data_IF_107585412767
#
_entry.id   IF_107585412767
#
_cell.length_a   1.000
_cell.length_b   1.000
_cell.length_c   1.000
_cell.angle_alpha   90.00
_cell.angle_beta   90.00
_cell.angle_gamma   90.00
#
_symmetry.space_group_name_H-M   'P 1'
#
loop_
_entity.id
_entity.type
_entity.pdbx_description
1 polymer ?
#
# COMPACT_ATOMS: atom_id res chain seq x y z
N UNK A 1 32.50 28.38 44.82
CA UNK A 1 32.08 29.33 43.47
C UNK A 1 32.33 28.04 42.35
N UNK A 2 32.97 27.13 42.44
CA UNK A 2 33.07 26.18 41.50
C UNK A 2 31.89 25.19 41.13
N UNK A 3 31.06 25.02 42.37
CA UNK A 3 30.12 23.94 42.16
C UNK A 3 29.06 24.21 41.67
N UNK A 4 28.48 25.56 41.72
CA UNK A 4 27.43 26.09 41.39
C UNK A 4 27.97 25.95 39.89
N UNK A 5 29.07 26.40 39.10
CA UNK A 5 28.99 26.39 37.54
C UNK A 5 28.88 25.05 37.37
N UNK A 6 29.77 23.88 37.66
CA UNK A 6 29.42 23.07 37.13
C UNK A 6 27.68 21.98 36.86
N UNK A 7 27.07 22.19 38.17
CA UNK A 7 25.78 22.23 38.27
C UNK A 7 25.02 22.65 36.96
N UNK A 8 25.12 24.20 36.67
CA UNK A 8 24.54 24.57 36.07
C UNK A 8 25.15 24.78 34.43
N UNK A 9 25.90 23.46 33.91
CA UNK A 9 26.30 23.54 33.07
C UNK A 9 25.91 22.01 32.26
N UNK A 10 25.88 21.29 33.49
CA UNK A 10 25.13 19.91 33.33
C UNK A 10 23.73 19.78 33.61
N UNK A 11 22.77 21.03 34.15
CA UNK A 11 21.52 21.66 33.50
C UNK A 11 21.20 21.76 32.48
N UNK A 12 21.71 22.83 31.43
CA UNK A 12 21.94 23.37 30.37
C UNK A 12 22.52 22.09 29.69
N UNK A 13 23.37 21.28 29.75
CA UNK A 13 23.26 19.74 28.46
C UNK A 13 22.22 19.33 28.76
N UNK A 14 21.32 18.56 29.65
CA UNK A 14 20.57 17.85 30.29
C UNK A 14 19.22 18.59 29.45
N UNK A 15 19.34 19.66 29.64
CA UNK A 15 17.94 20.73 28.77
C UNK A 15 18.64 20.69 27.39
N UNK A 16 19.04 20.88 26.54
CA UNK A 16 18.95 20.73 25.49
C UNK A 16 19.18 19.35 24.93
N UNK A 17 19.85 18.26 25.49
CA UNK A 17 19.83 17.11 25.27
C UNK A 17 18.32 16.73 24.98
N UNK A 18 17.57 17.09 26.52
CA UNK A 18 15.99 16.82 26.61
C UNK A 18 15.10 17.38 25.05
N UNK A 19 15.33 18.64 25.09
CA UNK A 19 15.05 19.24 23.72
C UNK A 19 14.95 18.82 22.26
N UNK A 20 16.37 18.55 22.10
CA UNK A 20 16.99 17.46 21.15
C UNK A 20 16.01 15.92 20.90
N UNK A 21 15.79 15.15 21.87
CA UNK A 21 15.27 14.34 22.11
C UNK A 21 13.66 14.68 21.15
N UNK A 22 13.00 15.33 22.31
CA UNK A 22 11.87 16.06 22.39
C UNK A 22 11.65 16.72 20.55
N UNK A 23 12.62 17.22 20.08
CA UNK A 23 12.78 17.62 18.50
C UNK A 23 12.52 16.25 17.69
N UNK A 24 13.10 15.94 17.43
CA UNK A 24 13.13 14.50 17.50
C UNK A 24 11.93 13.95 17.14
N UNK A 25 11.64 13.64 17.99
CA UNK A 25 10.08 13.25 17.82
C UNK A 25 8.82 13.72 17.41
N UNK A 26 9.47 15.14 16.95
CA UNK A 26 7.72 16.38 16.16
C UNK A 26 8.07 16.28 14.95
N UNK A 27 9.30 15.93 14.25
CA UNK A 27 9.22 16.12 12.81
C UNK A 27 8.70 14.81 11.85
N UNK A 28 7.72 14.88 12.02
CA UNK A 28 6.69 14.12 10.93
C UNK A 28 7.63 14.36 9.80
N UNK A 29 7.80 13.56 8.32
CA UNK A 29 8.22 13.57 7.09
C UNK A 29 7.59 14.94 6.02
N UNK A 30 7.81 15.33 5.16
CA UNK A 30 6.67 16.81 4.88
C UNK A 30 6.33 15.49 3.48
N UNK A 31 5.24 15.15 3.94
CA UNK A 31 4.19 14.29 2.83
C UNK A 31 3.33 13.39 3.38
N UNK A 32 3.13 12.16 2.86
CA UNK A 32 2.16 11.51 3.27
C UNK A 32 0.68 11.68 3.43
N UNK A 33 -0.04 10.87 3.86
CA UNK A 33 -1.63 11.34 4.36
C UNK A 33 -2.34 10.85 5.61
N UNK A 34 -2.49 12.30 5.81
CA UNK A 34 -3.30 12.33 7.19
C UNK A 34 -4.07 11.63 7.28
N UNK A 35 -4.10 11.20 9.11
CA UNK A 35 -5.03 10.47 9.37
C UNK A 35 -6.52 10.49 9.42
N UNK A 36 -7.41 9.86 8.89
CA UNK A 36 -8.73 10.18 9.46
C UNK A 36 -9.01 10.43 10.51
N UNK A 37 -9.73 11.72 11.22
CA UNK A 37 -9.99 11.73 12.59
C UNK A 37 -11.55 11.30 12.59
N UNK A 38 -12.06 10.68 12.11
CA UNK A 38 -13.07 9.58 11.91
C UNK A 38 -13.31 8.20 11.63
N UNK A 39 -12.99 7.04 12.49
CA UNK A 39 -13.01 5.98 12.01
C UNK A 39 -14.02 5.20 12.43
N UNK A 40 -14.91 4.75 11.54
CA UNK A 40 -16.36 3.82 12.18
C UNK A 40 -16.11 2.26 12.29
N UNK A 41 -16.75 1.70 12.70
CA UNK A 41 -16.26 -0.21 13.03
C UNK A 41 -16.25 -0.39 11.48
N UNK A 42 -17.56 -0.43 10.65
CA UNK A 42 -17.26 -0.18 9.16
C UNK A 42 -16.02 -0.57 8.15
N UNK A 43 -15.34 0.64 8.94
CA UNK A 43 -14.21 0.63 7.76
C UNK A 43 -12.65 0.17 8.41
N UNK A 44 -13.28 -0.50 9.02
CA UNK A 44 -11.63 -1.42 9.81
C UNK A 44 -11.25 -2.42 8.94
N UNK A 45 -11.91 -2.69 7.43
CA UNK A 45 -11.91 -3.57 6.50
C UNK A 45 -11.50 -2.42 5.28
N UNK A 46 -10.85 -1.51 5.27
CA UNK A 46 -10.65 -0.35 3.83
C UNK A 46 -9.26 -0.24 3.81
N UNK A 47 -8.76 -1.23 3.07
CA UNK A 47 -7.27 -1.12 2.65
C UNK A 47 -7.01 0.81 2.14
N UNK A 48 -5.78 0.70 2.72
CA UNK A 48 -5.33 2.19 2.21
C UNK A 48 -6.05 3.59 2.70
N UNK A 49 -6.93 3.30 3.95
CA UNK A 49 -8.01 3.90 4.63
C UNK A 49 -7.85 5.59 3.89
N UNK A 50 -6.61 6.05 4.28
CA UNK A 50 -6.62 7.61 3.72
C UNK A 50 -6.66 7.94 3.17
N UNK A 51 -6.83 7.14 1.44
CA UNK A 51 -7.07 7.64 -0.01
C UNK A 51 -7.85 7.02 -0.24
N UNK A 52 -9.03 6.23 0.63
CA UNK A 52 -11.04 6.05 0.17
C UNK A 52 -11.45 7.46 -0.53
N UNK A 53 -11.06 8.86 -0.27
CA UNK A 53 -12.02 9.85 -0.93
C UNK A 53 -11.00 10.03 -1.92
N UNK A 54 -9.59 10.31 -1.72
CA UNK A 54 -8.76 10.96 -2.86
C UNK A 54 -8.69 9.93 -3.82
N UNK A 55 -8.79 8.74 -4.12
CA UNK A 55 -8.56 8.18 -5.59
C UNK A 55 -10.03 8.10 -6.25
N UNK A 56 -9.91 8.57 -7.66
CA UNK A 56 -10.94 9.42 -7.76
C UNK A 56 -11.99 8.28 -8.54
N UNK A 57 -13.27 8.77 -8.10
CA UNK A 57 -14.50 7.28 -8.45
C UNK A 57 -14.26 5.75 -8.67
N UNK A 58 -14.44 5.38 -9.45
CA UNK A 58 -14.12 3.57 -9.57
C UNK A 58 -13.04 2.95 -8.86
N UNK A 59 -12.09 3.59 -9.37
CA UNK A 59 -10.95 3.00 -9.35
C UNK A 59 -9.85 2.76 -7.99
N UNK A 60 -10.01 3.88 -7.17
CA UNK A 60 -10.20 4.22 -5.59
C UNK A 60 -11.06 2.80 -4.54
N UNK A 61 -12.36 2.33 -4.95
CA UNK A 61 -13.25 1.58 -4.87
C UNK A 61 -12.59 0.12 -4.95
N UNK A 62 -12.14 -0.37 -6.27
CA UNK A 62 -11.75 -1.32 -6.12
C UNK A 62 -10.75 -1.71 -5.91
N UNK A 63 -9.26 -0.73 -6.04
CA UNK A 63 -8.14 -1.04 -5.66
C UNK A 63 -8.62 -1.30 -3.76
N UNK A 64 -8.87 -0.16 -2.92
CA UNK A 64 -9.10 -0.29 -1.75
C UNK A 64 -10.40 -2.06 -1.31
N UNK A 65 -10.83 -2.18 -1.94
CA UNK A 65 -11.83 -3.99 -2.00
C UNK A 65 -10.69 -4.83 -2.17
N UNK A 66 -9.85 -4.54 -3.08
CA UNK A 66 -9.21 -6.19 -3.87
C UNK A 66 -7.45 -6.05 -2.49
N UNK A 67 -7.34 -5.16 -2.17
CA UNK A 67 -6.31 -4.49 -1.51
C UNK A 67 -6.49 -5.85 0.07
N UNK A 68 -7.94 -5.64 0.51
CA UNK A 68 -8.48 -5.99 1.53
C UNK A 68 -8.59 -7.75 1.50
N UNK A 69 -8.51 -8.29 -0.22
CA UNK A 69 -8.41 -9.81 0.28
C UNK A 69 -6.76 -10.31 0.37
N UNK A 70 -5.59 -9.08 -0.64
CA UNK A 70 -4.24 -9.35 -0.11
C UNK A 70 -4.23 -9.53 1.46
N UNK A 71 -4.69 -8.14 2.33
CA UNK A 71 -4.43 -8.43 3.91
C UNK A 71 -4.92 -9.66 4.46
N UNK A 72 -6.13 -9.57 3.80
CA UNK A 72 -7.03 -10.77 4.53
C UNK A 72 -5.83 -12.26 4.29
N UNK A 73 -5.64 -12.24 2.70
CA UNK A 73 -4.98 -13.60 2.63
C UNK A 73 -3.69 -13.43 3.72
N UNK A 74 -3.22 -13.06 3.77
CA UNK A 74 -1.53 -12.85 4.58
C UNK A 74 -2.38 -12.90 5.75
N UNK A 75 -3.19 -12.70 6.23
CA UNK A 75 -3.76 -12.47 8.00
C UNK A 75 -2.74 -11.42 8.08
N UNK A 76 -2.54 -10.20 7.67
CA UNK A 76 -2.16 -8.95 8.00
C UNK A 76 -3.27 -7.92 8.58
N UNK A 77 -2.79 -7.23 9.33
CA UNK A 77 -3.64 -5.94 10.25
C UNK A 77 -3.90 -5.09 9.08
N UNK A 78 -4.67 -4.12 9.39
CA UNK A 78 -4.93 -3.04 8.71
C UNK A 78 -4.36 -1.51 9.50
N UNK A 79 -2.90 -1.36 8.83
CA UNK A 79 -2.06 -0.36 9.31
C UNK A 79 -2.11 1.06 8.76
N UNK A 80 -3.56 1.07 8.13
CA UNK A 80 -3.61 2.42 7.61
C UNK A 80 -4.75 3.23 8.47
N UNK A 81 -5.33 2.77 8.97
CA UNK A 81 -6.87 3.46 10.04
C UNK A 81 -6.03 4.76 11.19
N UNK A 82 -5.00 4.34 12.31
CA UNK A 82 -4.73 5.48 13.15
C UNK A 82 -3.13 5.23 13.61
N UNK A 83 -2.65 6.74 13.66
CA UNK A 83 -1.80 6.30 14.38
C UNK A 83 -1.08 4.93 15.03
N UNK A 84 0.10 4.19 14.58
CA UNK A 84 1.15 2.79 15.45
C UNK A 84 2.19 3.95 16.67
N UNK A 85 2.42 3.48 17.77
CA UNK A 85 2.95 4.22 18.69
C UNK A 85 4.61 3.63 18.40
N UNK A 86 4.76 2.85 17.16
CA UNK A 86 5.75 2.71 16.83
C UNK A 86 5.78 2.10 15.20
N UNK A 87 6.61 2.76 14.27
CA UNK A 87 6.56 2.49 12.68
C UNK A 87 6.03 1.68 12.64
N UNK A 88 6.03 1.48 10.99
CA UNK A 88 5.63 -0.03 10.80
C UNK A 88 5.86 0.56 9.00
N UNK A 89 6.58 -1.09 8.50
CA UNK A 89 6.96 -0.53 6.94
C UNK A 89 6.11 -1.60 6.35
N UNK A 90 5.58 -2.24 5.32
CA UNK A 90 5.29 -3.00 4.66
C UNK A 90 5.29 -3.11 3.32
N UNK A 91 5.92 -3.78 3.19
CA UNK A 91 6.65 -4.24 1.09
C UNK A 91 5.82 -5.25 0.62
N UNK A 92 4.87 -5.13 -0.45
CA UNK A 92 4.05 -5.78 -1.06
C UNK A 92 4.63 -6.14 -2.13
N UNK A 93 4.95 -7.81 -2.48
CA UNK A 93 5.66 -8.07 -4.05
C UNK A 93 4.52 -8.96 -4.83
N UNK A 94 4.21 -8.47 -5.91
CA UNK A 94 3.53 -9.02 -6.60
C UNK A 94 4.08 -9.43 -7.93
N UNK A 95 4.03 -10.58 -8.67
CA UNK A 95 5.00 -10.96 -9.84
C UNK A 95 4.20 -11.91 -10.50
N UNK A 96 4.06 -11.47 -12.12
CA UNK A 96 3.42 -12.44 -12.93
C UNK A 96 3.60 -13.58 -12.73
N UNK A 97 4.89 -14.30 -12.68
CA UNK A 97 5.50 -15.74 -12.51
C UNK A 97 6.43 -15.94 -11.43
N UNK A 98 6.21 -15.40 -10.27
CA UNK A 98 6.52 -15.54 -9.26
C UNK A 98 5.59 -15.53 -7.97
N UNK A 99 6.19 -16.10 -6.76
CA UNK A 99 5.11 -16.04 -5.32
C UNK A 99 5.08 -14.84 -5.01
N UNK A 100 3.73 -14.60 -4.83
CA UNK A 100 3.18 -12.89 -3.93
C UNK A 100 4.14 -13.40 -2.79
N UNK A 101 4.69 -12.12 -2.05
CA UNK A 101 5.22 -12.01 -0.51
C UNK A 101 4.39 -10.66 0.27
N UNK A 102 4.82 -11.06 1.55
CA UNK A 102 4.40 -9.28 2.33
C UNK A 102 5.78 -9.32 3.02
N UNK A 103 6.58 -8.54 2.80
CA UNK A 103 7.55 -8.37 4.20
C UNK A 103 7.31 -7.11 5.34
N UNK A 104 6.73 -7.28 6.00
CA UNK A 104 6.52 -6.30 6.94
C UNK A 104 7.67 -5.99 8.20
N UNK A 105 7.95 -4.82 8.76
CA UNK A 105 9.45 -4.81 9.32
C UNK A 105 9.25 -3.21 10.00
N UNK A 106 9.13 -3.26 10.92
CA UNK A 106 9.56 -2.39 12.26
C UNK A 106 11.05 -2.51 13.11
N UNK A 107 11.20 -1.73 14.31
CA UNK A 107 12.30 -1.70 15.06
C UNK A 107 12.29 -2.98 15.60
N UNK A 108 13.70 -4.18 15.52
CA UNK A 108 13.97 -4.98 16.64
C UNK A 108 13.69 -6.30 15.59
N UNK A 109 12.52 -6.40 14.47
CA UNK A 109 11.95 -7.78 13.99
C UNK A 109 11.20 -7.01 12.40
N UNK A 110 11.68 -8.20 11.35
CA UNK A 110 11.39 -7.96 10.08
C UNK A 110 10.71 -9.32 9.92
N UNK A 111 9.58 -9.51 9.27
CA UNK A 111 8.45 -10.49 9.46
C UNK A 111 8.52 -10.82 7.86
N UNK A 112 8.60 -11.94 7.17
CA UNK A 112 8.42 -12.22 5.71
C UNK A 112 7.51 -13.44 5.81
N UNK A 113 6.07 -12.47 4.83
CA UNK A 113 4.97 -14.47 4.56
C UNK A 113 5.40 -14.78 3.05
N UNK A 114 5.67 -15.67 2.57
CA UNK A 114 6.10 -16.26 1.14
C UNK A 114 4.95 -16.47 0.97
N UNK A 115 4.12 -16.82 -0.51
CA UNK A 115 3.22 -17.72 -0.70
C UNK A 115 3.82 -19.04 -1.32
N UNK A 116 2.84 -20.20 -0.76
CA UNK A 116 2.58 -21.61 -0.90
C UNK A 116 2.07 -21.50 -1.96
N UNK A 117 0.77 -22.07 -1.86
CA UNK A 117 -0.18 -22.59 -2.50
C UNK A 117 -1.48 -21.42 -2.68
N UNK A 118 -2.47 -21.52 -3.58
CA UNK A 118 -3.87 -21.01 -3.71
C UNK A 118 -3.52 -19.61 -4.16
N UNK A 119 -4.85 -18.36 -4.15
CA UNK A 119 -4.65 -17.06 -5.03
C UNK A 119 -5.03 -16.53 -3.80
N UNK A 120 -4.69 -15.29 -3.69
CA UNK A 120 -5.23 -14.05 -2.86
C UNK A 120 -6.12 -12.88 -3.79
N UNK A 121 -6.22 -13.25 -4.54
CA UNK A 121 -7.22 -12.78 -6.13
C UNK A 121 -8.28 -13.31 -6.05
N UNK A 122 -9.33 -12.68 -5.59
CA UNK A 122 -10.91 -13.05 -5.96
C UNK A 122 -11.01 -13.60 -7.59
N UNK A 123 -11.63 -14.82 -7.44
CA UNK A 123 -12.47 -14.77 -8.93
C UNK A 123 -12.98 -13.81 -8.91
N UNK A 124 -13.88 -14.12 -10.63
CA UNK A 124 -15.04 -12.88 -11.04
C UNK A 124 -16.00 -13.98 -11.51
N UNK A 125 -17.47 -13.80 -10.83
CA UNK A 125 -18.18 -14.82 -11.38
C UNK A 125 -19.64 -14.20 -11.51
N UNK A 126 -19.81 -14.08 -13.27
CA UNK A 126 -20.44 -12.71 -13.27
C UNK A 126 -22.30 -13.78 -13.68
N UNK A 127 -21.73 -15.08 -13.67
CA UNK A 127 -23.19 -15.44 -13.68
C UNK A 127 -24.36 -15.15 -12.34
N UNK A 128 -23.92 -14.98 -11.04
CA UNK A 128 -24.11 -14.08 -10.19
C UNK A 128 -25.49 -12.98 -10.43
N UNK A 129 -25.39 -12.35 -11.62
CA UNK A 129 -25.44 -10.87 -12.01
C UNK A 129 -27.00 -11.56 -12.79
N UNK A 130 -27.68 -10.72 -12.37
CA UNK A 130 -29.05 -10.84 -13.30
C UNK A 130 -28.67 -10.40 -14.96
N UNK A 131 -29.35 -10.34 -16.26
CA UNK A 131 -29.21 -9.97 -17.30
C UNK A 131 -28.67 -8.25 -17.45
N UNK A 132 -29.36 -7.57 -17.11
CA UNK A 132 -28.85 -5.88 -16.85
C UNK A 132 -27.69 -5.91 -16.31
N UNK A 133 -27.38 -6.71 -15.15
CA UNK A 133 -26.32 -5.90 -14.40
C UNK A 133 -25.12 -7.10 -14.63
N UNK A 134 -25.28 -7.73 -15.71
CA UNK A 134 -23.89 -8.21 -16.41
C UNK A 134 -23.28 -7.80 -17.41
N UNK A 135 -24.63 -6.96 -17.99
CA UNK A 135 -24.04 -5.86 -19.31
C UNK A 135 -23.81 -4.97 -19.02
N UNK A 136 -23.87 -4.21 -17.68
CA UNK A 136 -23.45 -3.05 -16.96
C UNK A 136 -21.94 -3.47 -16.39
N UNK A 137 -22.30 -4.43 -15.77
CA UNK A 137 -20.57 -4.96 -15.09
C UNK A 137 -19.69 -5.28 -16.34
N UNK A 138 -19.73 -5.48 -17.25
CA UNK A 138 -18.56 -5.84 -18.66
C UNK A 138 -18.44 -4.85 -19.46
N UNK A 139 -19.57 -3.58 -19.09
CA UNK A 139 -19.10 -2.09 -19.59
C UNK A 139 -18.43 -1.63 -18.77
N UNK A 140 -18.59 -1.71 -17.65
CA UNK A 140 -17.96 -1.09 -16.96
C UNK A 140 -16.17 -1.37 -16.49
N UNK A 141 -15.81 -2.79 -16.71
CA UNK A 141 -14.85 -3.19 -16.19
C UNK A 141 -13.92 -3.42 -17.85
N UNK A 142 -15.05 -2.93 -19.04
CA UNK A 142 -13.91 -3.09 -20.27
C UNK A 142 -13.63 -1.35 -20.21
N UNK A 143 -14.92 -0.30 -20.06
CA UNK A 143 -14.47 0.70 -20.22
C UNK A 143 -14.52 1.63 -19.29
N UNK A 144 -14.64 1.80 -17.90
CA UNK A 144 -14.47 2.60 -16.83
C UNK A 144 -12.95 2.08 -16.02
N UNK A 145 -13.08 0.78 -16.55
CA UNK A 145 -11.52 0.20 -15.73
C UNK A 145 -11.20 0.26 -14.16
N UNK A 146 -11.79 -0.64 -13.89
CA UNK A 146 -11.42 -0.71 -12.27
C UNK A 146 -10.02 -0.84 -11.39
N UNK A 147 -8.78 -0.50 -12.86
CA UNK A 147 -7.57 -0.23 -12.59
C UNK A 147 -7.05 0.18 -13.81
N UNK A 148 -5.62 0.79 -13.32
CA UNK A 148 -4.57 0.70 -14.45
C UNK A 148 -4.39 1.12 -15.51
N UNK A 149 -5.44 1.48 -16.68
CA UNK A 149 -5.10 1.99 -18.12
C UNK A 149 -6.14 3.10 -18.43
N UNK A 150 -6.53 3.94 -17.41
CA UNK A 150 -7.02 4.96 -17.94
C UNK A 150 -6.02 6.34 -18.02
N UNK A 151 -5.55 6.15 -19.09
CA UNK A 151 -4.99 7.31 -19.50
C UNK A 151 -5.43 8.05 -21.14
N UNK A 152 -6.93 7.40 -21.38
CA UNK A 152 -7.37 8.13 -22.67
C UNK A 152 -8.71 8.17 -23.08
N UNK A 153 -8.66 9.75 -22.60
CA UNK A 153 -9.64 10.88 -22.85
C UNK A 153 -10.70 10.17 -23.56
N UNK A 154 -11.04 8.99 -24.62
CA UNK A 154 -11.96 8.94 -25.21
C UNK A 154 -12.75 7.67 -24.44
N UNK A 155 -12.19 6.92 -23.51
CA UNK A 155 -13.05 5.99 -22.56
C UNK A 155 -13.49 6.60 -21.39
N UNK A 156 -13.49 7.92 -20.99
CA UNK A 156 -13.92 8.53 -19.86
C UNK A 156 -15.38 9.11 -21.20
N UNK A 157 -14.88 9.74 -22.01
CA UNK A 157 -15.99 10.24 -22.48
C UNK A 157 -17.16 9.16 -23.02
N UNK A 158 -16.97 8.05 -22.99
CA UNK A 158 -17.48 6.95 -23.36
C UNK A 158 -18.70 6.51 -22.12
N UNK A 159 -17.69 6.62 -21.14
CA UNK A 159 -18.17 5.56 -19.57
C UNK A 159 -19.52 7.31 -19.49
N UNK A 160 -18.94 8.18 -19.34
CA UNK A 160 -19.56 9.62 -19.71
C UNK A 160 -20.97 9.28 -19.49
N UNK A 161 -20.83 9.07 -21.57
CA UNK A 161 -22.06 8.99 -22.42
C UNK A 161 -22.63 7.93 -21.85
N UNK A 162 -22.54 6.66 -21.43
CA UNK A 162 -23.21 5.01 -21.11
C UNK A 162 -24.09 5.68 -19.23
N UNK A 163 -22.98 6.44 -18.64
CA UNK A 163 -24.02 6.67 -17.96
C UNK A 163 -24.91 7.54 -17.34
N UNK A 164 -25.06 8.68 -18.57
CA UNK A 164 -26.22 9.53 -19.15
C UNK A 164 -27.63 8.83 -19.16
N UNK A 165 -27.58 7.19 -19.63
CA UNK A 165 -28.83 6.54 -20.18
C UNK A 165 -28.41 5.80 -18.60
N UNK A 166 -27.78 5.23 -18.39
CA UNK A 166 -27.68 4.36 -17.13
C UNK A 166 -27.10 5.06 -15.46
N UNK A 167 -28.04 6.21 -15.50
CA UNK A 167 -27.52 6.98 -14.36
C UNK A 167 -27.11 5.89 -12.77
N UNK A 168 -27.53 4.87 -12.63
CA UNK A 168 -26.98 3.85 -11.55
C UNK A 168 -25.37 3.67 -11.37
N UNK A 169 -25.26 3.74 -12.86
CA UNK A 169 -23.55 3.63 -12.99
C UNK A 169 -22.75 4.35 -12.37
N UNK A 170 -23.08 5.94 -11.75
CA UNK A 170 -22.27 6.65 -11.10
C UNK A 170 -22.69 6.39 -9.72
N UNK A 171 -23.64 5.77 -9.20
CA UNK A 171 -23.98 5.49 -7.62
C UNK A 171 -23.13 4.85 -7.18
N UNK A 172 -22.11 5.14 -6.46
CA UNK A 172 -21.11 4.17 -5.92
C UNK A 172 -22.26 2.39 -4.83
N UNK A 173 -23.16 2.76 -4.44
CA UNK A 173 -24.02 1.84 -3.87
C UNK A 173 -24.03 0.27 -4.96
N UNK A 174 -24.51 1.14 -6.10
CA UNK A 174 -24.74 0.52 -6.90
C UNK A 174 -23.27 -0.47 -7.99
N UNK A 175 -22.31 0.10 -7.68
CA UNK A 175 -21.01 -0.63 -8.41
C UNK A 175 -20.60 -1.54 -7.00
N UNK A 176 -20.31 -0.75 -5.82
CA UNK A 176 -20.73 -1.65 -4.69
C UNK A 176 -21.25 -3.26 -4.58
N UNK A 177 -22.62 -3.15 -5.28
CA UNK A 177 -23.55 -4.49 -5.03
C UNK A 177 -23.12 -4.95 -6.29
N UNK A 178 -22.45 -4.25 -7.37
CA UNK A 178 -22.27 -5.32 -8.64
C UNK A 178 -20.87 -6.02 -8.53
N UNK A 179 -19.90 -5.11 -7.54
CA UNK A 179 -18.23 -5.57 -7.41
C UNK A 179 -18.55 -6.91 -6.46
N UNK A 180 -19.32 -6.89 -5.25
CA UNK A 180 -19.66 -7.90 -4.01
C UNK A 180 -19.95 -8.98 -4.71
N UNK A 181 -21.32 -9.20 -5.95
CA UNK A 181 -22.17 -10.21 -6.76
C UNK A 181 -21.20 -10.79 -7.34
N UNK A 182 -20.45 -10.39 -8.01
CA UNK A 182 -19.14 -11.38 -8.78
C UNK A 182 -18.21 -11.76 -8.04
N UNK A 183 -17.48 -10.94 -7.12
CA UNK A 183 -16.69 -11.12 -6.51
C UNK A 183 -16.88 -13.03 -5.74
N UNK A 184 -16.06 -14.11 -6.29
CA UNK A 184 -16.24 -15.14 -5.39
C UNK A 184 -14.78 -15.52 -4.83
N UNK A 185 -14.70 -15.63 -3.40
CA UNK A 185 -13.47 -16.56 -2.66
C UNK A 185 -13.02 -17.02 -3.99
N UNK A 186 -11.64 -17.14 -4.04
CA UNK A 186 -10.55 -18.33 -4.60
C UNK A 186 -10.58 -19.60 -3.89
N UNK A 187 -11.20 -20.22 -4.92
CA UNK A 187 -11.05 -22.30 -4.44
C UNK A 187 -10.38 -22.59 -3.80
N UNK A 188 -9.59 -22.12 -4.35
CA UNK A 188 -7.62 -22.22 -3.61
C UNK A 188 -7.47 -21.45 -2.36
N UNK A 189 -8.15 -21.29 -1.08
CA UNK A 189 -7.38 -20.54 -0.08
C UNK A 189 -5.77 -20.70 0.09
N UNK A 190 -5.28 -19.42 -0.09
CA UNK A 190 -4.24 -18.99 -0.03
C UNK A 190 -3.35 -19.41 1.56
N UNK A 191 -2.28 -20.16 0.98
CA UNK A 191 -1.34 -20.96 2.21
C UNK A 191 -0.49 -20.18 2.21
N UNK A 192 0.56 -20.09 2.86
CA UNK A 192 1.69 -18.72 3.26
C UNK A 192 3.15 -19.32 4.23
N UNK A 193 4.08 -19.24 4.08
CA UNK A 193 5.32 -19.77 5.12
C UNK A 193 5.61 -18.15 5.47
N UNK A 194 5.79 -18.33 6.96
CA UNK A 194 5.85 -16.96 8.04
C UNK A 194 7.64 -17.50 8.17
N UNK A 195 8.77 -16.60 7.67
CA UNK A 195 9.89 -16.16 8.41
C UNK A 195 10.06 -14.89 9.12
N UNK A 196 10.40 -14.88 10.67
CA UNK A 196 10.93 -13.79 11.57
C UNK A 196 12.26 -14.07 11.54
N UNK A 197 13.24 -12.63 10.79
CA UNK A 197 14.16 -12.17 11.03
C UNK A 197 14.49 -10.51 11.85
N UNK A 198 15.30 -11.30 12.89
CA UNK A 198 15.66 -9.81 13.78
C UNK A 198 16.40 -9.00 12.86
N UNK A 199 16.48 -7.29 13.47
CA UNK A 199 16.68 -6.33 12.53
C UNK A 199 17.25 -5.92 14.24
N UNK A 200 18.69 -5.54 13.84
CA UNK A 200 19.71 -4.29 14.76
C UNK A 200 19.47 -3.57 14.36
N UNK A 201 19.47 -2.16 15.27
CA UNK A 201 19.21 -0.81 14.96
C UNK A 201 19.82 -0.59 14.05
N UNK A 202 20.66 -0.72 13.85
CA UNK A 202 21.98 -0.32 12.21
C UNK A 202 21.05 -0.67 11.44
N UNK A 203 20.37 -1.93 11.31
CA UNK A 203 20.22 -2.41 10.21
C UNK A 203 18.62 -1.84 9.67
N UNK A 204 18.04 -1.28 10.61
CA UNK A 204 16.33 -0.96 10.73
C UNK A 204 16.97 0.04 10.47
N UNK A 205 17.90 1.36 10.54
CA UNK A 205 18.20 2.76 9.99
C UNK A 205 18.41 2.59 8.59
N UNK A 206 19.54 2.03 8.52
CA UNK A 206 19.65 1.56 6.79
C UNK A 206 18.68 1.68 5.67
N UNK A 207 17.78 0.85 6.25
CA UNK A 207 16.13 0.51 5.70
C UNK A 207 15.54 1.97 5.51
N UNK A 208 15.23 2.25 6.44
CA UNK A 208 14.51 3.81 6.66
C UNK A 208 15.27 4.79 5.64
N UNK A 209 16.79 4.88 5.84
CA UNK A 209 17.73 6.05 4.92
C UNK A 209 17.47 5.50 3.86
N UNK A 210 17.45 4.42 3.16
CA UNK A 210 17.25 3.51 2.06
C UNK A 210 15.73 4.25 1.30
N UNK A 211 14.49 4.10 1.89
CA UNK A 211 13.31 4.61 2.16
C UNK A 211 13.05 6.23 1.86
N UNK A 212 14.03 6.74 3.07
CA UNK A 212 13.90 8.66 3.00
C UNK A 212 14.62 8.94 1.83
N UNK A 213 15.63 8.52 1.45
CA UNK A 213 16.57 8.99 0.13
C UNK A 213 15.95 8.70 -1.19
N UNK A 214 14.61 7.87 -1.27
CA UNK A 214 14.30 7.11 -2.61
C UNK A 214 12.93 8.50 -2.78
N UNK A 215 13.06 9.55 -1.67
CA UNK A 215 11.85 10.12 -2.19
C UNK A 215 10.03 9.98 -1.62
N UNK A 216 10.19 8.32 -1.10
CA UNK A 216 8.82 7.72 -0.76
C UNK A 216 8.30 8.93 -0.33
N UNK A 217 8.00 9.76 0.87
CA UNK A 217 7.19 10.14 1.67
C UNK A 217 6.47 11.84 0.14
N UNK A 218 7.23 12.21 -0.30
CA UNK A 218 6.59 12.93 -1.47
C UNK A 218 5.95 12.21 -2.86
N UNK A 219 6.09 11.00 -3.16
CA UNK A 219 5.69 9.93 -4.49
C UNK A 219 4.16 9.81 -4.27
N UNK A 220 3.78 10.42 -5.57
CA UNK A 220 2.25 9.74 -5.97
C UNK A 220 1.83 8.53 -5.03
N UNK A 221 0.79 7.92 -4.90
CA UNK A 221 0.61 6.79 -4.58
C UNK A 221 0.34 5.56 -5.71
N UNK A 222 0.36 5.98 -7.14
CA UNK A 222 0.60 5.33 -7.88
C UNK A 222 1.20 6.22 -8.90
N UNK A 223 2.57 5.32 -9.37
CA UNK A 223 3.68 5.79 -10.54
C UNK A 223 3.11 4.43 -11.60
N UNK A 224 2.26 5.12 -12.59
CA UNK A 224 2.47 4.84 -13.78
C UNK A 224 3.83 4.32 -15.26
N UNK A 225 3.74 3.09 -14.99
CA UNK A 225 4.49 2.79 -16.47
C UNK A 225 4.13 3.10 -17.46
N UNK A 226 5.17 3.77 -18.36
CA UNK A 226 4.90 4.51 -19.35
C UNK A 226 5.18 3.61 -20.91
N UNK A 227 5.98 2.62 -20.21
CA UNK A 227 6.36 1.62 -21.06
C UNK A 227 5.47 0.23 -21.38
N UNK A 228 5.53 -0.56 -22.18
CA UNK A 228 4.55 -2.06 -22.22
C UNK A 228 5.36 -3.05 -21.03
N UNK A 229 4.86 -3.18 -20.32
CA UNK A 229 5.40 -4.23 -19.11
C UNK A 229 5.40 -5.72 -19.89
N UNK A 230 6.62 -5.99 -19.76
CA UNK A 230 6.73 -7.18 -20.81
C UNK A 230 6.39 -8.54 -19.77
N UNK A 231 6.88 -8.15 -18.58
CA UNK A 231 6.67 -9.24 -17.39
C UNK A 231 6.52 -8.70 -15.99
N UNK A 232 5.88 -8.04 -15.96
CA UNK A 232 5.77 -6.97 -14.76
C UNK A 232 5.60 -7.90 -13.38
N UNK A 233 6.52 -6.85 -12.43
CA UNK A 233 6.19 -6.97 -10.72
C UNK A 233 6.06 -5.84 -10.35
N UNK A 234 5.23 -5.99 -9.19
CA UNK A 234 4.60 -4.61 -8.67
C UNK A 234 4.91 -4.90 -7.23
N UNK A 235 5.70 -3.57 -6.58
CA UNK A 235 6.24 -2.96 -5.60
C UNK A 235 4.92 -2.38 -4.84
N UNK A 236 4.06 -2.33 -3.82
CA UNK A 236 3.24 -1.37 -3.10
C UNK A 236 4.11 -1.57 -1.29
N UNK A 237 4.85 -0.13 -1.05
CA UNK A 237 5.41 -0.06 0.11
C UNK A 237 4.52 0.85 1.04
N UNK A 238 4.09 0.74 2.02
CA UNK A 238 3.05 1.11 3.27
C UNK A 238 4.14 1.57 4.11
N UNK A 239 4.08 2.76 4.53
CA UNK A 239 4.64 2.70 6.14
C UNK A 239 3.27 3.63 6.90
N UNK A 240 3.48 3.45 7.87
CA UNK A 240 2.14 3.70 9.26
C UNK A 240 3.63 4.22 10.41
N UNK A 241 3.49 6.11 10.45
CA UNK A 241 4.09 6.13 11.27
C UNK A 241 3.04 7.15 12.48
N UNK A 242 3.97 7.51 13.31
CA UNK A 242 3.26 8.36 14.67
C UNK A 242 2.15 9.67 14.03
N UNK A 243 2.59 9.58 12.29
CA UNK A 243 2.23 10.94 12.09
C UNK A 243 1.61 11.06 10.91
N UNK A 244 2.15 10.36 10.32
CA UNK A 244 1.28 9.93 8.54
C UNK A 244 1.63 8.39 8.51
N UNK A 245 0.38 7.99 7.41
CA UNK A 245 0.56 6.93 6.35
C UNK A 245 0.84 7.14 5.40
N UNK A 246 1.67 6.19 4.85
CA UNK A 246 2.11 6.41 3.01
C UNK A 246 2.19 4.91 2.32
N UNK A 247 1.44 5.05 1.31
CA UNK A 247 1.56 3.93 0.25
C UNK A 247 2.13 4.76 -0.88
N UNK A 248 2.69 3.80 -1.39
CA UNK A 248 3.33 4.35 -2.86
C UNK A 248 3.39 2.71 -3.95
N UNK A 249 2.78 2.55 -4.34
CA UNK A 249 2.69 1.16 -5.43
C UNK A 249 3.46 1.68 -7.26
N UNK A 250 4.02 1.02 -7.38
CA UNK A 250 4.88 0.94 -8.47
C UNK A 250 5.09 -0.66 -9.50
N UNK A 251 4.33 -0.59 -10.70
CA UNK A 251 5.06 -1.33 -11.52
C UNK A 251 6.15 -1.45 -11.88
N UNK A 252 7.01 -2.28 -12.14
CA UNK A 252 7.97 -2.86 -13.15
C UNK A 252 8.03 -2.25 -14.23
N UNK A 253 8.75 -1.19 -14.65
CA UNK A 253 8.87 -0.33 -15.72
C UNK A 253 10.45 -0.94 -16.24
N UNK A 254 11.05 -1.59 -17.87
CA UNK A 254 12.71 -1.95 -17.88
C UNK A 254 13.31 -1.04 -17.73
N UNK A 255 13.29 0.13 -17.38
CA UNK A 255 14.59 1.22 -16.60
C UNK A 255 14.25 1.18 -14.51
N UNK A 256 14.84 0.13 -14.24
CA UNK A 256 14.97 -0.04 -13.07
C UNK A 256 15.63 0.73 -11.90
N UNK A 257 16.24 1.96 -12.69
CA UNK A 257 17.11 2.78 -11.91
C UNK A 257 16.30 3.88 -11.11
N UNK A 258 14.92 4.21 -10.78
CA UNK A 258 14.70 4.77 -9.81
C UNK A 258 14.54 4.27 -8.10
N UNK A 259 14.99 5.20 -7.33
CA UNK A 259 15.66 5.20 -6.14
C UNK A 259 14.25 4.24 -5.21
N UNK A 260 13.10 4.23 -5.34
CA UNK A 260 11.96 3.81 -5.44
C UNK A 260 12.70 2.10 -5.39
N UNK A 261 12.32 2.09 -6.71
CA UNK A 261 12.29 -0.01 -6.77
C UNK A 261 14.03 -0.18 -6.22
N UNK A 262 14.79 0.87 -6.20
CA UNK A 262 16.14 0.12 -5.39
C UNK A 262 15.64 -0.37 -3.88
N UNK A 263 15.12 0.85 -3.47
CA UNK A 263 15.04 1.36 -2.06
C UNK A 263 14.01 -0.44 -1.33
N UNK A 264 12.50 -0.69 -2.20
CA UNK A 264 12.06 -1.94 -2.43
C UNK A 264 13.01 -2.98 -2.82
N UNK A 265 13.82 -3.16 -3.82
CA UNK A 265 14.93 -4.29 -4.00
C UNK A 265 16.05 -4.39 -2.10
N UNK A 266 16.33 -3.22 -1.93
CA UNK A 266 17.24 -3.85 -0.47
C UNK A 266 16.31 -4.11 0.42
N UNK A 267 15.10 -3.75 0.53
CA UNK A 267 14.13 -4.49 1.78
C UNK A 267 14.46 -5.97 1.17
N UNK A 268 14.01 -6.72 0.01
CA UNK A 268 14.23 -8.09 -0.40
C UNK A 268 15.08 -8.60 -0.27
N UNK A 269 16.32 -7.78 -0.43
CA UNK A 269 17.76 -8.09 -0.26
C UNK A 269 18.17 -8.61 1.26
N UNK A 270 17.31 -7.67 2.08
CA UNK A 270 18.06 -7.33 3.46
C UNK A 270 16.91 -8.96 4.15
N UNK A 271 15.48 -9.25 3.48
CA UNK A 271 14.61 -10.62 3.42
C UNK A 271 15.71 -11.60 3.23
N UNK A 272 17.06 -12.00 2.33
CA UNK A 272 17.48 -12.61 2.22
C UNK A 272 16.73 -13.56 0.64
N UNK A 273 15.39 -12.47 0.18
CA UNK A 273 15.47 -13.27 -1.04
C UNK A 273 16.01 -12.13 -2.40
N UNK A 274 16.69 -11.72 -2.23
CA UNK A 274 17.74 -11.05 -3.95
C UNK A 274 17.98 -11.85 -4.92
N UNK A 275 18.27 -13.12 -4.52
CA UNK A 275 18.73 -13.88 -5.06
C UNK A 275 17.19 -15.23 -5.78
N UNK A 276 16.23 -14.94 -5.38
CA UNK A 276 14.90 -15.61 -5.65
C UNK A 276 14.16 -14.27 -6.74
N UNK A 277 14.41 -13.11 -6.68
CA UNK A 277 13.70 -11.96 -7.39
C UNK A 277 14.86 -11.42 -8.37
N UNK A 278 14.73 -11.83 -8.83
CA UNK A 278 16.10 -11.21 -10.34
C UNK A 278 14.54 -10.25 -10.65
N UNK A 279 15.35 -9.07 -10.90
CA UNK A 279 14.40 -7.91 -11.87
C UNK A 279 14.85 -8.24 -13.34
#
# INVERSE_FOLDING_TARGET
MRPILVLLVMSVLALTILVIVVDQKSRCHSGGYSYSSRIEAKDSNHFAYPLRNKLEGHAGFFYTYIGTYWRNGYDEPNISLRPLPRPIFRLIFEASYQRNMVIAFGEGEMIVKRQLKGSISPDFDSTKLTSEERVHFLALSRYANFGYFAKEHYRKTLVDSLARVNPKWLEPAYLDSLIRKVITPSPEKLTYSTTRIPLSTSQYSELICAIDASNYWTLPFEQPCLMEVSAGHIYTLEANTQCRYNIVQRSSCGHEDKAFTVACQRIIDFAGLGKEIVL
#
